data_IF_563289064015
#
_entry.id   IF_563289064015
#
_cell.length_a   1.000
_cell.length_b   1.000
_cell.length_c   1.000
_cell.angle_alpha   90.00
_cell.angle_beta   90.00
_cell.angle_gamma   90.00
#
_symmetry.space_group_name_H-M   'P 1'
#
loop_
_entity.id
_entity.type
_entity.pdbx_description
1 polymer ?
#
# COMPACT_ATOMS: atom_id res chain seq x y z
N UNK A 1 15.02 -11.97 -0.08
CA UNK A 1 13.99 -11.99 -0.31
C UNK A 1 14.02 -12.05 -1.96
N UNK A 2 14.08 -13.29 -2.96
CA UNK A 2 14.10 -13.04 -3.97
C UNK A 2 12.91 -12.84 -4.51
N UNK A 3 12.57 -11.78 -5.28
CA UNK A 3 11.06 -12.17 -5.87
C UNK A 3 9.83 -11.37 -5.80
N UNK A 4 10.03 -10.73 -4.48
CA UNK A 4 9.17 -9.54 -3.72
C UNK A 4 9.44 -8.22 -4.11
N UNK A 5 8.93 -7.60 -4.57
CA UNK A 5 8.54 -6.09 -4.81
C UNK A 5 8.14 -5.11 -3.85
N UNK A 6 8.43 -3.95 -3.87
CA UNK A 6 7.51 -2.78 -3.07
C UNK A 6 6.74 -2.29 -4.05
N UNK A 7 5.29 -1.57 -4.13
CA UNK A 7 4.47 -1.18 -4.95
C UNK A 7 3.99 -0.12 -3.58
N UNK A 8 4.38 1.30 -3.96
CA UNK A 8 3.33 2.66 -3.99
C UNK A 8 2.17 2.70 -4.52
N UNK A 9 1.20 2.66 -4.13
CA UNK A 9 -0.05 3.37 -4.52
C UNK A 9 0.08 4.96 -3.97
N UNK A 10 -0.24 5.66 -5.30
CA UNK A 10 0.39 7.24 -4.86
C UNK A 10 -0.61 7.71 -5.07
N UNK A 11 -2.27 7.03 -5.17
CA UNK A 11 -3.34 7.89 -4.68
C UNK A 11 -3.51 7.88 -6.20
N UNK A 12 -5.25 7.86 -6.43
CA UNK A 12 -5.78 7.77 -7.29
C UNK A 12 -6.34 9.55 -7.64
N UNK A 13 -7.53 10.01 -8.48
CA UNK A 13 -7.88 11.33 -8.95
C UNK A 13 -9.17 11.41 -7.18
N UNK A 14 -8.22 11.87 -5.92
CA UNK A 14 -9.05 11.93 -4.72
C UNK A 14 -9.52 13.35 -4.87
N UNK A 15 -10.78 13.16 -5.51
CA UNK A 15 -11.77 14.06 -5.51
C UNK A 15 -12.14 15.11 -4.32
N UNK A 16 -11.98 14.22 -3.53
CA UNK A 16 -11.98 15.34 -2.21
C UNK A 16 -11.05 16.08 -1.56
N UNK A 17 -9.92 15.67 -1.67
CA UNK A 17 -8.42 17.09 -1.37
C UNK A 17 -8.67 17.71 -2.74
N UNK A 18 -9.02 17.33 -4.13
CA UNK A 18 -8.64 17.99 -5.21
C UNK A 18 -6.89 17.88 -5.76
N UNK A 19 -6.12 17.64 -4.77
CA UNK A 19 -4.63 17.71 -5.34
C UNK A 19 -4.50 16.21 -5.11
N UNK A 20 -3.40 16.05 -6.16
CA UNK A 20 -1.82 14.95 -5.94
C UNK A 20 -1.69 14.14 -4.50
N UNK A 21 -2.13 13.04 -3.79
CA UNK A 21 -1.82 12.97 -2.57
C UNK A 21 -0.34 12.72 -2.08
N UNK A 22 0.52 11.82 -3.24
CA UNK A 22 1.81 11.46 -3.72
C UNK A 22 2.46 13.00 -3.01
N UNK A 23 2.05 13.82 -3.81
CA UNK A 23 2.69 15.34 -3.86
C UNK A 23 2.53 16.04 -2.30
N UNK A 24 1.49 15.81 -1.60
CA UNK A 24 1.29 16.26 -0.33
C UNK A 24 2.40 16.55 0.69
N UNK A 25 2.90 17.74 1.24
CA UNK A 25 4.25 17.25 2.38
C UNK A 25 3.30 17.09 3.28
N UNK A 26 4.50 16.37 4.12
CA UNK A 26 4.40 16.52 5.48
C UNK A 26 5.74 16.37 6.07
N UNK A 27 6.17 17.06 7.17
CA UNK A 27 7.66 17.47 8.20
C UNK A 27 8.15 17.40 7.03
N UNK A 28 8.22 18.52 6.05
CA UNK A 28 9.25 18.68 4.82
C UNK A 28 9.41 17.56 3.22
N UNK A 29 8.83 16.45 3.97
CA UNK A 29 8.81 15.36 2.56
C UNK A 29 7.59 14.97 2.15
N UNK A 30 7.70 14.78 0.71
CA UNK A 30 6.44 14.08 0.35
C UNK A 30 5.88 12.86 0.71
N UNK A 31 4.67 13.19 0.65
CA UNK A 31 3.87 11.49 1.16
C UNK A 31 4.65 9.89 0.53
N UNK A 32 4.74 10.38 -1.05
CA UNK A 32 5.58 9.24 -2.02
C UNK A 32 7.03 9.27 -1.09
N UNK A 33 7.84 10.61 -1.14
CA UNK A 33 9.16 10.43 -0.59
C UNK A 33 9.53 9.64 0.67
N UNK A 34 8.56 9.89 1.45
CA UNK A 34 8.28 9.34 2.85
C UNK A 34 8.28 7.80 2.66
N UNK A 35 7.00 7.38 1.68
CA UNK A 35 6.92 5.87 1.78
C UNK A 35 8.06 5.35 1.65
N UNK A 36 8.48 5.82 -0.26
CA UNK A 36 9.50 5.24 -0.66
C UNK A 36 11.15 4.61 0.24
N UNK A 37 10.89 5.75 0.77
CA UNK A 37 12.42 5.79 2.01
C UNK A 37 12.08 5.02 2.49
N UNK A 38 10.81 4.97 3.65
CA UNK A 38 10.66 3.42 4.20
C UNK A 38 11.00 1.94 3.58
N UNK A 39 9.93 1.59 2.65
CA UNK A 39 9.99 0.50 2.08
C UNK A 39 11.72 0.34 1.07
N UNK A 40 12.19 1.67 0.39
CA UNK A 40 13.74 0.49 0.14
C UNK A 40 14.71 -0.07 0.55
N UNK A 41 14.80 0.26 1.91
CA UNK A 41 15.71 -0.24 2.88
C UNK A 41 15.15 -2.42 2.85
N UNK A 42 13.92 -2.61 2.23
CA UNK A 42 13.14 -3.91 2.68
C UNK A 42 13.37 -4.47 1.31
N UNK A 43 13.45 -4.00 0.33
CA UNK A 43 12.71 -4.50 -1.24
C UNK A 43 14.37 -3.95 -1.99
N UNK A 44 14.51 -5.09 -3.17
CA UNK A 44 15.25 -4.60 -4.02
C UNK A 44 14.62 -3.99 -5.00
N UNK A 45 13.78 -3.63 -5.49
CA UNK A 45 12.80 -3.03 -6.53
C UNK A 45 11.37 -2.42 -5.29
N UNK A 46 11.41 -0.91 -5.43
CA UNK A 46 9.97 -0.26 -5.05
C UNK A 46 9.70 0.61 -6.77
N UNK A 47 8.31 0.25 -6.77
CA UNK A 47 7.61 1.04 -8.29
C UNK A 47 6.32 1.89 -7.50
N UNK A 48 6.37 2.80 -8.55
CA UNK A 48 5.36 3.37 -7.98
C UNK A 48 3.83 3.32 -8.79
N UNK A 49 2.42 3.07 -8.57
CA UNK A 49 1.90 2.65 -9.26
C UNK A 49 0.79 4.00 -9.97
N UNK A 50 1.18 4.03 -11.32
CA UNK A 50 0.69 5.40 -11.42
C UNK A 50 -0.70 5.25 -12.56
N UNK A 51 -1.86 6.46 -13.28
CA UNK A 51 -2.65 5.92 -13.93
C UNK A 51 -1.83 5.97 -15.73
N UNK A 52 -1.04 6.82 -15.85
CA UNK A 52 0.14 6.93 -16.76
C UNK A 52 1.64 7.15 -16.76
N UNK A 53 2.29 7.32 -17.69
CA UNK A 53 4.13 6.51 -17.28
C UNK A 53 4.21 8.53 -17.19
N UNK A 54 5.11 9.03 -16.60
CA UNK A 54 6.01 10.54 -16.57
C UNK A 54 5.42 11.42 -15.47
N UNK A 55 4.78 10.52 -14.72
CA UNK A 55 4.06 11.55 -13.35
C UNK A 55 5.03 11.51 -12.26
N UNK A 56 5.49 10.71 -11.51
CA UNK A 56 6.92 11.34 -10.49
C UNK A 56 7.78 10.82 -11.47
N UNK A 57 8.46 11.92 -11.82
CA UNK A 57 10.30 11.76 -12.90
C UNK A 57 11.10 11.32 -11.26
N UNK A 58 11.61 10.59 -11.24
CA UNK A 58 12.84 9.85 -10.00
C UNK A 58 12.50 9.10 -9.80
N UNK A 59 11.23 8.15 -10.05
CA UNK A 59 10.81 6.77 -9.22
C UNK A 59 10.50 5.90 -10.44
N UNK A 60 10.56 4.42 -9.80
CA UNK A 60 10.44 3.62 -11.05
C UNK A 60 9.00 3.14 -11.16
N UNK A 61 8.13 4.06 -12.63
CA UNK A 61 6.57 4.08 -12.66
C UNK A 61 6.25 2.63 -12.85
N UNK A 62 5.16 2.14 -12.48
CA UNK A 62 4.36 1.10 -13.00
C UNK A 62 2.71 1.62 -13.55
N UNK A 63 2.43 1.32 -14.81
CA UNK A 63 1.47 2.35 -15.30
C UNK A 63 0.57 0.99 -15.19
N UNK A 64 -0.86 1.31 -14.60
CA UNK A 64 -2.32 0.37 -14.39
C UNK A 64 -2.06 0.08 -16.32
N UNK A 65 -3.08 -1.63 -16.14
CA UNK A 65 -3.13 -1.75 -17.22
C UNK A 65 -4.86 -1.75 -17.25
N UNK A 66 -5.54 -0.89 -15.82
CA UNK A 66 -6.55 -0.62 -16.39
C UNK A 66 -7.02 0.87 -15.31
N UNK A 67 -6.64 1.93 -15.85
CA UNK A 67 -6.57 2.92 -15.60
C UNK A 67 -8.40 3.61 -14.60
N UNK A 68 -7.82 3.94 -13.88
CA UNK A 68 -9.05 4.56 -12.91
C UNK A 68 -9.76 3.27 -12.34
N UNK A 69 -9.52 1.82 -12.38
CA UNK A 69 -10.43 0.83 -11.79
C UNK A 69 -9.99 0.62 -10.46
N UNK A 70 -8.86 1.42 -9.29
CA UNK A 70 -8.46 1.78 -8.19
C UNK A 70 -7.63 0.60 -7.89
N UNK A 71 -6.74 0.91 -6.32
CA UNK A 71 -5.81 0.10 -6.17
C UNK A 71 -5.86 -1.91 -6.71
N UNK A 72 -6.54 -2.37 -6.84
CA UNK A 72 -6.60 -4.30 -7.09
C UNK A 72 -6.12 -3.56 -8.67
N UNK A 73 -6.35 -3.06 -9.32
CA UNK A 73 -6.14 -2.84 -10.44
C UNK A 73 -4.00 -2.20 -10.87
N UNK A 74 -3.86 -1.30 -9.98
CA UNK A 74 -2.58 -1.21 -9.37
C UNK A 74 -1.76 -2.29 -9.30
N UNK A 75 -2.52 -3.41 -8.42
CA UNK A 75 -1.89 -4.76 -7.88
C UNK A 75 -1.80 -5.86 -9.15
N UNK A 76 -2.66 -5.90 -9.67
CA UNK A 76 -2.74 -6.30 -11.19
C UNK A 76 -1.62 -6.39 -12.37
N UNK A 77 -1.20 -5.24 -12.28
CA UNK A 77 -0.18 -4.37 -13.11
C UNK A 77 0.54 -4.67 -12.62
N UNK A 78 0.92 -4.72 -11.24
CA UNK A 78 2.61 -5.26 -10.65
C UNK A 78 2.54 -6.50 -11.07
N UNK A 79 1.82 -7.21 -10.39
CA UNK A 79 2.21 -8.94 -11.24
C UNK A 79 2.18 -9.26 -12.69
N UNK A 80 1.39 -8.69 -13.37
CA UNK A 80 1.88 -8.58 -14.78
C UNK A 80 3.12 -8.19 -15.78
N UNK A 81 3.17 -6.79 -15.06
CA UNK A 81 4.56 -6.24 -15.42
C UNK A 81 5.60 -6.47 -15.22
N UNK A 82 6.02 -6.84 -13.94
CA UNK A 82 7.25 -7.41 -13.27
C UNK A 82 7.26 -8.30 -13.50
N UNK A 83 6.45 -9.66 -13.14
CA UNK A 83 6.51 -11.15 -13.10
C UNK A 83 6.84 -11.41 -12.01
N UNK A 84 6.83 -10.90 -10.34
CA UNK A 84 7.15 -10.63 -9.36
C UNK A 84 6.47 -11.67 -8.85
N UNK A 85 6.93 -12.63 -7.88
CA UNK A 85 6.22 -13.85 -6.55
C UNK A 85 5.37 -13.39 -5.63
N UNK A 86 6.01 -11.97 -5.43
CA UNK A 86 4.97 -11.64 -4.07
C UNK A 86 5.44 -9.65 -4.51
N UNK A 87 4.09 -9.25 -4.13
CA UNK A 87 4.10 -7.77 -4.25
C UNK A 87 3.67 -7.37 -2.69
N UNK A 88 4.51 -6.36 -1.76
CA UNK A 88 4.18 -5.49 -0.85
C UNK A 88 3.47 -4.34 -1.42
N UNK A 89 2.33 -4.03 -0.66
CA UNK A 89 1.39 -2.63 -1.46
C UNK A 89 1.23 -2.08 -0.10
N UNK A 90 1.58 -0.76 -0.55
CA UNK A 90 1.94 0.63 0.26
C UNK A 90 1.01 1.05 0.05
N UNK A 91 0.08 1.87 0.39
CA UNK A 91 -0.51 3.40 -0.24
C UNK A 91 0.03 4.69 0.76
N UNK A 92 0.16 6.01 0.09
CA UNK A 92 0.87 6.96 0.42
C UNK A 92 -0.23 7.97 1.70
N UNK A 93 -1.34 6.97 1.55
CA UNK A 93 -2.27 7.87 2.85
C UNK A 93 -2.09 7.44 3.72
N UNK A 94 -1.46 6.62 4.13
CA UNK A 94 -0.55 6.03 5.57
C UNK A 94 1.17 6.42 6.33
N UNK A 95 0.83 7.57 6.22
CA UNK A 95 2.41 8.37 6.10
C UNK A 95 3.42 8.33 7.32
N UNK A 96 2.98 7.28 8.16
CA UNK A 96 3.26 6.64 9.35
C UNK A 96 3.73 5.13 9.64
N UNK A 97 3.06 4.77 8.01
CA UNK A 97 3.58 3.04 8.41
C UNK A 97 4.86 3.21 7.57
N UNK A 98 5.54 1.86 8.05
CA UNK A 98 7.14 2.11 7.90
C UNK A 98 7.72 0.94 7.20
N UNK A 99 9.26 1.29 7.59
CA UNK A 99 9.80 -0.38 7.48
C UNK A 99 9.49 -1.50 8.66
N UNK A 100 9.81 -0.81 9.98
CA UNK A 100 9.14 -1.55 10.96
C UNK A 100 8.03 -2.92 10.88
N UNK A 101 6.42 -2.15 10.72
CA UNK A 101 5.75 -2.69 9.85
C UNK A 101 5.84 -3.80 8.99
N UNK A 102 6.24 -2.80 8.08
CA UNK A 102 6.46 -3.92 6.83
C UNK A 102 7.22 -5.20 7.28
N UNK A 103 8.40 -5.45 7.85
CA UNK A 103 9.18 -6.37 8.17
C UNK A 103 8.25 -7.30 8.78
N UNK A 104 7.81 -6.92 9.51
CA UNK A 104 7.05 -7.84 10.54
C UNK A 104 6.01 -8.44 9.83
N UNK A 105 5.13 -7.77 8.64
CA UNK A 105 4.20 -8.66 8.17
C UNK A 105 4.94 -9.66 7.41
N UNK A 106 6.32 -9.32 6.65
CA UNK A 106 6.84 -9.85 5.79
C UNK A 106 6.86 -11.42 6.56
N UNK A 107 7.78 -11.07 7.86
CA UNK A 107 8.39 -12.18 8.58
C UNK A 107 7.22 -13.45 8.79
N UNK A 108 5.64 -13.05 9.07
CA UNK A 108 4.76 -13.49 9.73
C UNK A 108 3.79 -14.43 8.44
N UNK A 109 4.31 -13.57 7.16
CA UNK A 109 3.34 -13.68 5.97
C UNK A 109 3.11 -15.40 5.79
N UNK A 110 4.14 -16.43 6.32
CA UNK A 110 3.55 -17.84 6.25
C UNK A 110 3.79 -18.41 4.39
N UNK A 111 2.98 -18.61 4.08
CA UNK A 111 2.61 -19.56 2.90
C UNK A 111 1.41 -19.29 2.58
N UNK A 112 0.45 -18.19 2.85
CA UNK A 112 -0.66 -17.83 2.62
C UNK A 112 -0.68 -17.03 1.07
N UNK A 113 -1.60 -16.76 0.55
CA UNK A 113 -1.34 -15.91 -0.71
C UNK A 113 -1.74 -14.13 -0.49
N UNK A 114 -2.57 -13.97 0.98
CA UNK A 114 -2.27 -12.65 1.55
C UNK A 114 -1.83 -12.47 3.16
N UNK A 115 -0.63 -11.49 3.40
CA UNK A 115 -0.80 -11.36 5.06
C UNK A 115 -1.13 -9.68 5.32
N UNK A 116 -2.15 -9.32 5.71
CA UNK A 116 -3.01 -8.53 6.10
C UNK A 116 -3.50 -8.24 7.68
N UNK A 117 -2.99 -6.81 7.88
CA UNK A 117 -3.19 -6.27 9.59
C UNK A 117 -4.50 -6.31 9.51
N UNK A 118 -5.23 -6.86 10.73
CA UNK A 118 -6.62 -6.67 11.19
C UNK A 118 -6.47 -6.07 12.53
N UNK A 119 -7.11 -4.80 12.76
CA UNK A 119 -7.01 -4.11 13.95
C UNK A 119 -8.50 -4.66 14.26
N UNK A 120 -8.65 -4.20 16.06
CA UNK A 120 -9.27 -4.83 16.88
C UNK A 120 -10.72 -4.10 16.75
N UNK A 121 -10.98 -3.31 15.49
CA UNK A 121 -12.11 -2.84 15.11
C UNK A 121 -12.85 -4.22 14.39
N UNK A 122 -12.00 -4.69 13.65
CA UNK A 122 -12.46 -6.03 13.28
C UNK A 122 -11.59 -5.21 11.61
N UNK A 123 -11.61 -4.01 11.12
CA UNK A 123 -11.24 -3.61 9.80
C UNK A 123 -9.72 -4.23 9.65
N UNK A 124 -9.70 -4.33 8.13
CA UNK A 124 -8.29 -5.15 7.71
C UNK A 124 -7.66 -3.77 6.98
N UNK A 125 -6.57 -3.88 6.84
CA UNK A 125 -5.76 -2.85 6.31
C UNK A 125 -5.16 -3.50 4.91
N UNK A 126 -5.75 -3.73 3.29
CA UNK A 126 -5.40 -4.03 2.18
C UNK A 126 -4.22 -3.29 1.56
N UNK A 127 -4.02 -2.00 2.04
CA UNK A 127 -3.38 -0.54 1.38
C UNK A 127 -1.74 -1.03 2.23
N UNK A 128 -1.66 -1.68 2.81
CA UNK A 128 -0.14 -1.69 3.90
C UNK A 128 -0.15 -3.28 3.90
N UNK A 129 0.17 -4.46 2.67
CA UNK A 129 -0.01 -5.63 3.18
C UNK A 129 0.60 -6.46 1.94
N UNK A 130 0.99 -7.67 2.74
CA UNK A 130 2.01 -8.52 1.22
C UNK A 130 1.22 -9.39 0.37
N UNK A 131 1.36 -9.29 -0.66
CA UNK A 131 0.09 -10.46 -2.00
C UNK A 131 0.79 -10.92 -2.30
N UNK A 132 0.84 -12.64 -2.32
CA UNK A 132 1.62 -13.70 -3.37
C UNK A 132 1.03 -13.20 -5.03
N UNK A 133 1.39 -14.19 -5.78
CA UNK A 133 1.06 -14.45 -7.41
C UNK A 133 -0.08 -15.15 -7.61
N UNK A 134 -0.38 -15.94 -6.29
CA UNK A 134 -1.22 -17.05 -6.15
C UNK A 134 -2.63 -15.50 -6.12
N UNK A 135 -2.62 -14.61 -6.29
CA UNK A 135 -3.86 -13.69 -5.76
C UNK A 135 -4.42 -13.34 -7.28
N UNK A 136 -2.93 -13.08 -8.47
CA UNK A 136 -3.38 -13.50 -9.47
C UNK A 136 -4.38 -13.48 -10.16
N UNK A 137 -5.14 -14.50 -10.37
CA UNK A 137 -6.82 -15.10 -11.12
C UNK A 137 -7.76 -14.61 -10.02
N UNK A 138 -7.73 -14.92 -9.01
CA UNK A 138 -8.74 -14.08 -7.67
C UNK A 138 -9.21 -12.98 -8.20
N UNK A 139 -7.76 -11.83 -8.41
CA UNK A 139 -7.75 -10.86 -8.52
C UNK A 139 -8.38 -10.23 -9.82
N UNK A 140 -7.93 -10.69 -10.59
CA UNK A 140 -8.26 -10.51 -11.74
C UNK A 140 -10.03 -10.59 -12.15
N UNK A 141 -10.53 -11.63 -11.37
CA UNK A 141 -12.15 -12.05 -11.56
C UNK A 141 -12.81 -10.79 -10.79
N UNK A 142 -12.00 -10.40 -9.86
CA UNK A 142 -12.63 -9.36 -8.98
C UNK A 142 -13.06 -7.89 -9.97
N UNK A 143 -11.88 -7.54 -10.63
CA UNK A 143 -11.79 -6.62 -11.67
C UNK A 143 -12.83 -6.86 -12.76
N UNK A 144 -12.78 -8.05 -13.18
CA UNK A 144 -13.74 -8.34 -14.68
C UNK A 144 -15.26 -7.95 -13.98
N UNK A 145 -15.68 -8.34 -12.78
CA UNK A 145 -16.26 -8.30 -11.93
C UNK A 145 -16.93 -7.06 -11.36
N UNK A 146 -16.28 -5.42 -11.69
CA UNK A 146 -16.08 -4.80 -11.22
C UNK A 146 -15.81 -4.08 -10.11
N UNK A 147 -15.72 -4.93 -9.26
CA UNK A 147 -14.94 -5.08 -7.43
C UNK A 147 -13.52 -3.89 -8.24
N UNK A 148 -13.64 -3.17 -7.09
CA UNK A 148 -12.33 -2.26 -7.31
C UNK A 148 -11.33 -2.09 -6.22
N UNK A 149 -11.74 -2.05 -4.96
CA UNK A 149 -11.05 -2.50 -4.04
C UNK A 149 -10.70 -3.22 -3.67
N UNK A 150 -9.49 -3.71 -3.17
CA UNK A 150 -8.59 -4.74 -2.65
C UNK A 150 -9.27 -5.49 -1.60
N UNK A 151 -9.70 -5.17 -0.51
CA UNK A 151 -10.83 -5.61 0.64
C UNK A 151 -11.39 -6.86 -0.64
N UNK A 152 -11.89 -6.40 -1.73
CA UNK A 152 -13.02 -7.33 -2.26
C UNK A 152 -11.97 -9.06 -2.85
N UNK A 153 -10.59 -8.61 -2.81
CA UNK A 153 -9.63 -9.74 -3.01
C UNK A 153 -9.78 -10.65 -1.46
N UNK A 154 -9.81 -10.02 -0.25
CA UNK A 154 -9.59 -11.53 0.55
C UNK A 154 -10.81 -12.28 1.05
N UNK A 155 -11.59 -12.34 0.31
CA UNK A 155 -12.47 -13.39 0.48
C UNK A 155 -12.50 -14.23 -0.12
N UNK A 156 -11.49 -14.21 -1.33
CA UNK A 156 -11.61 -14.91 -2.06
C UNK A 156 -9.83 -15.99 -2.40
N UNK A 157 -8.90 -15.73 -1.26
CA UNK A 157 -7.92 -16.21 -1.14
C UNK A 157 -7.29 -16.58 0.01
N UNK A 158 -6.30 -17.35 -0.12
CA UNK A 158 -5.75 -17.92 1.41
C UNK A 158 -5.30 -16.46 2.15
N UNK A 159 -5.67 -15.59 3.70
CA UNK A 159 -5.75 -14.56 4.09
C UNK A 159 -5.06 -14.73 5.40
N UNK A 160 -3.57 -14.76 5.61
CA UNK A 160 -3.03 -14.47 6.77
C UNK A 160 -3.20 -13.49 7.81
N UNK A 161 -4.15 -13.27 8.84
CA UNK A 161 -4.42 -12.25 9.38
C UNK A 161 -3.38 -11.83 10.28
N UNK A 162 -2.92 -10.72 10.44
CA UNK A 162 -1.97 -10.12 11.50
C UNK A 162 -2.90 -9.84 12.27
N UNK A 163 -3.49 -9.96 13.90
CA UNK A 163 -4.41 -9.08 14.95
C UNK A 163 -3.45 -8.35 14.98
N UNK A 164 -4.19 -7.15 15.63
CA UNK A 164 -3.32 -5.98 16.59
C UNK A 164 -2.91 -6.26 17.40
N UNK A 165 -3.28 -7.16 18.01
CA UNK A 165 -3.58 -8.07 19.66
C UNK A 165 -1.61 -8.95 19.74
N UNK A 166 -1.46 -8.92 18.17
CA UNK A 166 -0.18 -9.82 17.87
C UNK A 166 1.14 -8.96 17.80
N UNK A 167 0.49 -7.30 17.89
CA UNK A 167 1.99 -6.68 17.25
C UNK A 167 1.85 -5.70 18.37
N UNK A 168 2.12 -5.72 19.94
CA UNK A 168 2.11 -5.29 20.90
C UNK A 168 3.34 -4.41 20.59
N UNK A 169 4.12 -4.60 19.99
CA UNK A 169 5.33 -3.56 20.46
C UNK A 169 5.63 -2.23 19.35
N UNK A 170 4.13 -2.41 18.77
CA UNK A 170 3.91 -1.41 17.10
C UNK A 170 2.55 -0.49 17.68
N UNK A 171 3.12 1.08 17.64
CA UNK A 171 1.94 1.75 17.70
C UNK A 171 1.26 1.63 16.09
N UNK A 172 0.34 0.80 16.01
CA UNK A 172 -0.78 0.61 14.99
C UNK A 172 -1.82 1.73 14.71
N UNK A 173 -2.27 2.63 16.18
CA UNK A 173 -3.02 3.57 15.27
C UNK A 173 -2.51 4.37 14.84
N UNK A 174 -1.06 4.96 15.22
CA UNK A 174 -0.15 5.72 14.61
C UNK A 174 0.05 5.42 13.31
N UNK A 175 0.51 4.36 13.19
CA UNK A 175 0.94 3.37 11.91
C UNK A 175 0.20 3.26 10.72
N UNK A 176 -1.01 3.41 11.62
CA UNK A 176 -2.21 3.18 10.26
C UNK A 176 -3.56 4.10 10.24
N UNK A 177 -2.81 5.62 10.77
CA UNK A 177 -3.22 6.73 10.71
C UNK A 177 -3.43 7.08 9.05
N UNK A 178 -4.61 7.35 8.50
CA UNK A 178 -4.84 7.59 7.17
C UNK A 178 -5.25 8.88 7.20
N UNK A 179 -4.05 10.04 6.14
CA UNK A 179 -4.65 11.34 5.95
C UNK A 179 -5.57 11.25 4.16
N UNK A 180 -6.91 11.69 4.59
CA UNK A 180 -7.91 11.81 3.40
C UNK A 180 -8.23 13.42 3.54
N UNK A 181 -7.80 14.19 4.72
CA UNK A 181 -8.40 15.50 4.57
C UNK A 181 -7.07 16.56 4.85
N UNK A 182 -7.18 17.52 4.54
CA UNK A 182 -5.92 18.89 5.24
C UNK A 182 -6.19 19.02 6.49
N UNK A 183 -7.50 18.56 7.04
CA UNK A 183 -7.74 18.56 8.95
C UNK A 183 -6.69 17.29 9.26
N UNK A 184 -6.85 15.84 8.45
CA UNK A 184 -6.48 14.87 9.09
C UNK A 184 -4.35 15.09 8.57
N UNK A 185 -4.03 16.05 7.65
CA UNK A 185 -3.04 16.65 7.29
C UNK A 185 -2.36 17.55 8.22
N UNK A 186 -2.97 18.43 9.02
CA UNK A 186 -2.48 19.56 9.65
C UNK A 186 -2.23 18.68 11.20
N UNK A 187 -3.41 17.86 11.83
CA UNK A 187 -3.22 16.76 12.33
C UNK A 187 -1.89 15.75 12.55
N UNK A 188 -1.63 15.28 11.38
CA UNK A 188 -0.21 14.39 10.83
C UNK A 188 1.02 15.54 11.30
N UNK A 189 1.17 16.61 10.87
CA UNK A 189 2.03 17.71 10.67
C UNK A 189 2.49 17.82 12.00
N UNK A 190 1.49 17.98 13.20
CA UNK A 190 1.78 18.20 14.51
C UNK A 190 2.33 16.85 15.10
N UNK A 191 1.70 15.50 15.23
CA UNK A 191 2.14 14.41 15.34
C UNK A 191 3.82 13.93 14.88
N UNK A 192 4.17 14.65 13.61
CA UNK A 192 5.29 14.21 13.03
C UNK A 192 6.37 15.46 13.78
N UNK A 193 5.64 16.07 14.54
CA UNK A 193 6.94 16.98 15.14
C UNK A 193 6.85 18.21 14.50
N UNK A 194 6.27 19.02 14.46
CA UNK A 194 6.78 21.27 13.98
C UNK A 194 6.59 21.02 15.93
N UNK A 195 8.22 21.54 15.94
CA UNK A 195 8.15 22.68 17.36
C UNK A 195 8.96 23.82 16.30
#
# INVERSE_FOLDING_TARGET
>A
MDGTIGVILSGGQSRRMGRDKAGVMLAGRTLLDRMAAELAPLFGEVYVSVDRPGRYPGYRELADLRPGQGPLAGLEAAFLRTGAEAVFLAAVDLPFAGASLAARILAEAGAADACVIRRRSGEAEPLFALYRRGCLEPLTACLNEGRRAVKALLDRVDCRWLEEDDLPELDLERALWNVNTGAELCRAAEAAGEK
#
